data_IF_573822927827
#
_entry.id   IF_573822927827
#
_cell.length_a   1.000
_cell.length_b   1.000
_cell.length_c   1.000
_cell.angle_alpha   90.00
_cell.angle_beta   90.00
_cell.angle_gamma   90.00
#
_symmetry.space_group_name_H-M   'P 1'
#
loop_
_entity.id
_entity.type
_entity.pdbx_description
1 polymer ?
#
# COMPACT_ATOMS: atom_id res chain seq x y z
N UNK A 1 -24.68 -1.73 17.58
CA UNK A 1 -23.67 -1.48 16.55
C UNK A 1 -22.48 -2.03 17.34
N UNK A 2 -21.61 -3.09 17.71
CA UNK A 2 -20.47 -3.58 18.34
C UNK A 2 -19.09 -2.60 17.88
N UNK A 3 -19.13 -2.23 18.73
CA UNK A 3 -18.26 -0.99 19.14
C UNK A 3 -16.58 -1.04 18.28
N UNK A 4 -16.24 -1.99 18.28
CA UNK A 4 -14.74 -2.43 17.73
C UNK A 4 -15.41 -2.82 16.31
N UNK A 5 -16.10 -2.89 15.62
CA UNK A 5 -16.41 -2.88 13.64
C UNK A 5 -16.67 -1.13 13.83
N UNK A 6 -17.54 -0.38 14.62
CA UNK A 6 -17.32 1.32 14.22
C UNK A 6 -16.04 1.74 14.46
N UNK A 7 -14.92 1.35 15.18
CA UNK A 7 -13.97 1.62 15.08
C UNK A 7 -12.99 1.06 14.60
N UNK A 8 -12.96 -0.16 13.78
CA UNK A 8 -12.28 -0.46 12.89
C UNK A 8 -12.39 0.12 11.15
N UNK A 9 -14.29 0.63 11.35
CA UNK A 9 -14.55 1.33 10.13
C UNK A 9 -14.13 2.95 9.91
N UNK A 10 -13.77 3.81 11.08
CA UNK A 10 -13.28 5.23 11.01
C UNK A 10 -11.64 4.63 11.05
N UNK A 11 -10.85 3.59 11.40
CA UNK A 11 -9.52 3.42 10.98
C UNK A 11 -9.62 3.54 9.96
N UNK A 12 -10.41 2.56 8.92
CA UNK A 12 -10.34 2.59 7.92
C UNK A 12 -10.54 4.02 6.88
N UNK A 13 -11.13 4.24 6.90
CA UNK A 13 -12.31 5.86 6.78
C UNK A 13 -10.74 6.74 6.72
N UNK A 14 -10.21 7.22 7.96
CA UNK A 14 -9.34 7.76 8.56
C UNK A 14 -7.54 7.58 7.77
N UNK A 15 -7.82 5.76 7.81
CA UNK A 15 -6.13 5.22 6.97
C UNK A 15 -6.56 5.83 5.11
N UNK A 16 -7.53 5.46 4.75
CA UNK A 16 -7.87 5.43 3.31
C UNK A 16 -7.50 7.56 2.97
N UNK A 17 -8.23 8.37 3.82
CA UNK A 17 -7.73 9.94 3.39
C UNK A 17 -6.76 10.19 4.16
N UNK A 18 -5.65 9.86 4.58
CA UNK A 18 -4.50 10.05 5.32
C UNK A 18 -3.22 9.52 4.17
N UNK A 19 -3.32 8.37 3.58
CA UNK A 19 -2.94 7.84 2.74
C UNK A 19 -3.27 8.62 1.31
N UNK A 20 -4.29 8.88 0.61
CA UNK A 20 -4.84 9.95 0.00
C UNK A 20 -4.16 11.67 0.05
N UNK A 21 -3.94 12.21 1.49
CA UNK A 21 -3.21 13.60 1.49
C UNK A 21 -1.74 13.13 1.43
N UNK A 22 -1.21 11.71 2.05
CA UNK A 22 0.30 11.60 1.41
C UNK A 22 0.78 11.15 0.28
N UNK A 23 -0.13 11.01 -0.55
CA UNK A 23 0.11 10.83 -2.22
C UNK A 23 0.48 12.31 -2.67
N UNK A 24 0.06 13.39 -1.87
CA UNK A 24 0.25 14.38 -2.97
C UNK A 24 1.57 15.48 -2.36
N UNK A 25 2.05 14.56 -1.32
CA UNK A 25 3.61 14.67 -0.65
C UNK A 25 4.57 13.82 -1.68
N UNK A 26 5.05 14.53 -2.41
CA UNK A 26 6.20 13.55 -3.61
C UNK A 26 7.40 14.35 -3.28
N UNK A 27 8.35 13.09 -3.42
CA UNK A 27 10.00 13.29 -2.90
C UNK A 27 10.24 13.00 -4.39
N UNK A 28 11.29 13.58 -5.14
CA UNK A 28 12.05 13.77 -6.49
C UNK A 28 10.78 13.97 -7.63
N UNK A 29 11.42 13.69 -8.72
CA UNK A 29 10.96 14.02 -10.11
C UNK A 29 9.89 13.57 -10.80
N UNK A 30 9.55 14.22 -11.76
CA UNK A 30 7.87 14.13 -12.05
C UNK A 30 7.82 12.79 -13.06
N UNK A 31 7.46 11.45 -12.98
CA UNK A 31 7.55 10.19 -14.12
C UNK A 31 6.37 10.84 -14.83
N UNK A 32 6.57 10.76 -15.71
CA UNK A 32 5.73 11.15 -17.18
C UNK A 32 4.51 10.65 -17.36
N UNK A 33 4.78 9.19 -17.45
CA UNK A 33 3.46 8.29 -17.19
C UNK A 33 2.79 7.61 -16.43
N UNK A 34 3.17 8.74 -15.26
CA UNK A 34 2.50 8.50 -13.79
C UNK A 34 3.83 7.79 -12.80
N UNK A 35 3.22 7.34 -11.35
CA UNK A 35 4.39 7.46 -10.92
C UNK A 35 4.93 8.70 -9.31
N UNK A 36 5.17 8.00 -8.65
CA UNK A 36 5.51 8.89 -7.54
C UNK A 36 6.59 8.30 -6.19
N UNK A 37 7.49 8.63 -5.80
CA UNK A 37 7.79 8.44 -4.54
C UNK A 37 7.18 9.32 -3.48
N UNK A 38 6.47 8.76 -2.55
CA UNK A 38 5.11 9.19 -1.77
C UNK A 38 4.86 8.70 -0.31
N UNK A 39 4.57 9.11 0.45
CA UNK A 39 3.87 8.04 1.84
C UNK A 39 2.31 7.36 1.65
N UNK A 40 1.95 7.31 0.28
CA UNK A 40 1.07 6.45 0.58
C UNK A 40 0.75 5.77 0.63
N UNK A 41 1.62 4.47 0.69
CA UNK A 41 1.74 3.51 1.48
C UNK A 41 1.81 3.10 2.45
N UNK A 42 2.04 3.97 3.43
CA UNK A 42 2.52 3.85 4.85
C UNK A 42 0.96 3.65 5.87
N UNK A 43 0.25 4.24 5.65
CA UNK A 43 -1.01 3.80 6.11
C UNK A 43 -1.48 2.89 6.25
N UNK A 44 -1.45 2.33 4.53
CA UNK A 44 -2.43 0.73 4.62
C UNK A 44 -1.42 0.08 5.00
N UNK A 45 -0.19 0.05 4.88
CA UNK A 45 0.51 -1.14 5.92
C UNK A 45 0.36 -0.95 7.37
N UNK A 46 0.23 0.05 8.12
CA UNK A 46 -0.15 0.53 9.16
C UNK A 46 -1.23 -0.23 9.50
N UNK A 47 -2.49 -0.17 8.89
CA UNK A 47 -3.96 -0.59 9.00
C UNK A 47 -3.48 -2.20 8.85
N UNK A 48 -3.10 -2.24 7.92
CA UNK A 48 -3.02 -3.73 7.33
C UNK A 48 -2.32 -4.97 9.09
N UNK A 49 -1.29 -4.45 9.26
CA UNK A 49 -0.60 -4.81 10.56
C UNK A 49 -1.31 -4.93 11.50
N UNK A 50 -1.95 -3.37 12.04
CA UNK A 50 -2.83 -3.34 13.07
C UNK A 50 -3.92 -4.23 13.19
N UNK A 51 -4.99 -4.34 12.35
CA UNK A 51 -6.30 -5.07 12.12
C UNK A 51 -6.39 -6.55 11.20
N UNK A 52 -5.21 -6.89 10.43
CA UNK A 52 -5.56 -7.53 9.75
C UNK A 52 -5.49 -7.68 8.20
N UNK A 53 -5.48 -8.87 7.50
CA UNK A 53 -4.78 -8.47 6.27
C UNK A 53 -6.68 -7.76 5.41
N UNK A 54 -7.66 -8.54 5.70
CA UNK A 54 -8.93 -8.19 5.09
C UNK A 54 -9.02 -6.71 5.44
N UNK A 55 -8.42 -6.27 6.57
CA UNK A 55 -9.33 -4.64 6.76
C UNK A 55 -7.65 -4.16 5.73
N UNK A 56 -6.65 -3.86 5.47
CA UNK A 56 -5.99 -3.78 4.81
C UNK A 56 -6.03 -4.02 3.69
N UNK A 57 -6.75 -4.93 2.85
CA UNK A 57 -7.09 -5.14 2.01
C UNK A 57 -7.90 -4.08 1.15
N UNK A 58 -9.33 -4.13 2.19
CA UNK A 58 -10.63 -2.99 1.96
C UNK A 58 -9.68 -1.52 1.88
N UNK A 59 -8.74 -1.28 2.88
CA UNK A 59 -8.40 0.08 3.06
C UNK A 59 -7.35 0.52 1.86
N UNK A 60 -6.90 -0.19 1.05
CA UNK A 60 -5.86 -0.47 0.10
C UNK A 60 -7.33 -0.06 -1.30
N UNK A 61 -7.92 -1.28 -1.49
CA UNK A 61 -9.07 -0.90 -2.43
C UNK A 61 -9.27 0.13 -2.18
N UNK A 62 -9.60 0.89 -1.10
CA UNK A 62 -10.47 2.32 -1.13
C UNK A 62 -9.55 3.56 -1.39
N UNK A 63 -8.32 3.42 -1.11
CA UNK A 63 -7.25 4.08 -1.75
C UNK A 63 -6.48 4.07 -3.05
N UNK A 64 -7.03 2.79 -3.73
CA UNK A 64 -6.71 2.85 -5.46
C UNK A 64 -8.40 3.24 -5.46
N UNK A 65 -9.74 3.37 -5.06
CA UNK A 65 -10.89 4.48 -5.40
C UNK A 65 -10.49 5.83 -5.54
N UNK A 66 -10.00 5.88 -4.55
CA UNK A 66 -9.95 7.55 -4.17
C UNK A 66 -8.17 8.07 -5.21
N UNK A 67 -7.49 7.46 -5.67
CA UNK A 67 -6.42 7.92 -6.33
C UNK A 67 -7.32 7.82 -7.77
N UNK A 68 -7.75 7.24 -8.26
CA UNK A 68 -8.54 6.82 -9.40
C UNK A 68 -9.86 7.98 -9.78
N UNK A 69 -10.21 8.25 -8.99
CA UNK A 69 -11.65 9.87 -8.33
C UNK A 69 -10.89 10.63 -8.58
N UNK A 70 -9.41 10.99 -7.84
CA UNK A 70 -8.83 12.03 -7.80
C UNK A 70 -7.97 12.76 -9.22
N UNK A 71 -7.32 11.40 -9.06
CA UNK A 71 -5.89 12.10 -10.43
C UNK A 71 -5.77 10.67 -11.36
N UNK A 72 -6.68 9.54 -11.72
CA UNK A 72 -6.77 8.72 -11.94
C UNK A 72 -6.80 9.38 -14.01
N UNK A 73 -5.94 8.54 -14.81
CA UNK A 73 -5.62 8.26 -16.08
C UNK A 73 -5.66 7.18 -16.25
N UNK A 74 -7.05 7.42 -17.25
CA UNK A 74 -7.52 5.79 -17.81
C UNK A 74 -7.47 5.84 -19.27
N UNK A 75 -7.23 4.73 -20.19
CA UNK A 75 -6.87 4.37 -21.72
C UNK A 75 -7.69 3.52 -21.69
N UNK A 76 -7.89 2.46 -20.86
CA UNK A 76 -8.66 0.91 -20.85
C UNK A 76 -9.67 0.32 -19.78
N UNK A 77 -10.39 0.09 -19.92
CA UNK A 77 -11.30 -0.33 -18.85
C UNK A 77 -9.93 -1.15 -17.52
N UNK A 78 -9.43 -2.35 -18.40
CA UNK A 78 -8.80 -3.35 -17.73
C UNK A 78 -7.74 -2.71 -17.14
N UNK A 79 -6.33 -1.32 -17.69
CA UNK A 79 -5.68 -0.61 -17.22
C UNK A 79 -6.05 0.07 -15.71
N UNK A 80 -7.61 0.28 -16.14
CA UNK A 80 -8.04 1.24 -14.70
C UNK A 80 -7.97 0.07 -13.18
N UNK A 81 -8.06 -1.21 -13.72
CA UNK A 81 -7.80 -2.11 -12.42
C UNK A 81 -6.65 -2.39 -12.18
N UNK A 82 -5.68 -1.88 -12.89
CA UNK A 82 -4.11 -2.71 -12.61
C UNK A 82 -3.18 -1.56 -12.32
N UNK A 83 -3.72 0.04 -12.71
CA UNK A 83 -3.30 1.10 -12.01
C UNK A 83 -3.87 1.37 -11.04
N UNK A 84 -5.05 1.68 -10.79
CA UNK A 84 -5.90 1.83 -9.16
C UNK A 84 -6.69 1.21 -8.27
N UNK A 85 -7.32 0.24 -8.22
CA UNK A 85 -8.08 -0.65 -7.17
C UNK A 85 -7.04 -1.56 -7.12
N UNK A 86 -6.16 -2.22 -7.76
CA UNK A 86 -5.34 -3.04 -8.00
C UNK A 86 -4.28 -3.27 -6.76
N UNK A 87 -3.40 -2.44 -7.79
CA UNK A 87 -1.65 -1.92 -7.07
C UNK A 87 -2.26 -1.64 -5.33
N UNK A 88 -2.98 -1.14 -5.15
CA UNK A 88 -2.91 -1.02 -3.37
C UNK A 88 -3.93 -1.47 -2.67
N UNK A 89 -5.04 -2.24 -3.43
CA UNK A 89 -5.24 -3.50 -2.86
C UNK A 89 -4.57 -4.31 -2.49
N UNK A 90 -3.55 -5.14 -2.88
CA UNK A 90 -2.60 -5.92 -3.31
C UNK A 90 -1.62 -6.06 -1.65
N UNK A 91 -1.67 -4.44 -1.50
CA UNK A 91 -0.37 -4.46 -0.52
C UNK A 91 -1.13 -4.83 1.32
N UNK A 92 -2.41 -4.62 0.92
CA UNK A 92 -3.13 -5.19 2.44
C UNK A 92 -2.89 -6.44 2.83
N UNK A 93 -2.47 -7.51 1.70
CA UNK A 93 -1.89 -9.04 2.17
C UNK A 93 -0.24 -9.01 2.93
N UNK A 94 0.30 -7.95 2.47
CA UNK A 94 1.00 -7.76 3.71
C UNK A 94 1.36 -8.07 4.98
N UNK A 95 0.39 -8.04 5.68
CA UNK A 95 -0.56 -8.83 6.82
C UNK A 95 0.01 -10.43 7.00
N UNK A 96 -0.28 -10.87 6.36
CA UNK A 96 -0.64 -12.64 6.36
C UNK A 96 0.79 -12.86 7.03
N UNK A 97 1.92 -11.59 7.02
CA UNK A 97 3.35 -12.65 7.70
C UNK A 97 3.30 -11.94 9.05
N UNK A 98 2.68 -11.57 9.56
CA UNK A 98 2.46 -10.58 10.39
C UNK A 98 1.33 -10.85 11.64
N UNK A 99 1.37 -11.61 12.61
CA UNK A 99 0.57 -12.24 13.83
C UNK A 99 -0.26 -11.07 14.34
N UNK A 100 -1.34 -10.52 14.47
CA UNK A 100 -2.05 -9.90 15.10
C UNK A 100 -1.52 -10.32 16.95
N UNK A 101 -1.35 -9.21 17.38
CA UNK A 101 -0.72 -8.92 19.12
C UNK A 101 -1.52 -7.75 19.57
N UNK A 102 -1.80 -8.04 20.73
CA UNK A 102 -2.48 -6.58 21.72
C UNK A 102 -1.23 -6.47 22.56
N UNK A 103 -0.02 -6.41 22.81
CA UNK A 103 1.34 -6.33 23.84
C UNK A 103 2.50 -6.06 22.89
N UNK A 104 2.35 -6.42 21.75
CA UNK A 104 3.83 -6.63 21.22
C UNK A 104 3.67 -6.00 19.78
N UNK A 105 4.32 -5.03 19.13
CA UNK A 105 4.33 -4.60 17.82
C UNK A 105 5.01 -6.00 16.81
N UNK A 106 4.21 -5.79 15.75
CA UNK A 106 5.32 -6.73 14.45
C UNK A 106 6.65 -6.98 14.54
N UNK A 107 7.23 -8.01 14.30
CA UNK A 107 8.74 -8.17 14.25
C UNK A 107 9.14 -7.53 12.99
N UNK A 108 10.25 -6.78 13.32
CA UNK A 108 11.00 -6.24 12.28
C UNK A 108 11.00 -6.92 10.86
N UNK A 109 11.08 -8.35 10.91
CA UNK A 109 11.45 -9.41 9.83
C UNK A 109 10.30 -9.57 8.88
N UNK A 110 9.14 -9.63 9.99
CA UNK A 110 7.55 -9.61 9.21
C UNK A 110 7.09 -8.43 8.16
N UNK A 111 7.44 -7.49 8.67
CA UNK A 111 7.66 -5.98 8.48
C UNK A 111 8.27 -5.88 6.70
N UNK A 112 9.35 -6.79 7.01
CA UNK A 112 10.16 -6.43 5.80
C UNK A 112 9.75 -7.90 5.12
N UNK A 113 9.32 -8.82 5.25
CA UNK A 113 8.75 -9.84 4.52
C UNK A 113 7.18 -9.54 4.20
N UNK A 114 6.48 -8.86 4.87
CA UNK A 114 5.20 -8.64 4.14
C UNK A 114 5.26 -7.15 3.66
N UNK A 115 6.30 -6.28 3.30
CA UNK A 115 6.03 -5.18 2.90
C UNK A 115 6.79 -5.58 1.42
N UNK A 116 8.01 -6.39 1.25
CA UNK A 116 8.82 -6.91 -0.23
C UNK A 116 7.31 -7.85 -0.64
N UNK A 117 6.69 -8.28 -0.12
CA UNK A 117 5.85 -9.05 -0.54
C UNK A 117 4.69 -8.26 -1.58
N UNK A 118 4.13 -7.84 -0.48
CA UNK A 118 2.88 -6.60 -1.24
C UNK A 118 3.37 -5.75 -2.28
N UNK A 119 4.68 -5.40 -2.16
CA UNK A 119 5.18 -3.92 -3.31
C UNK A 119 5.62 -4.86 -4.09
N UNK A 120 6.00 -6.30 -4.14
CA UNK A 120 6.08 -6.96 -5.62
C UNK A 120 4.83 -7.42 -6.55
N UNK A 121 4.04 -7.77 -5.70
CA UNK A 121 2.50 -7.60 -6.29
C UNK A 121 2.24 -6.31 -6.89
N UNK A 122 2.37 -5.04 -6.08
CA UNK A 122 1.69 -4.13 -6.67
C UNK A 122 2.88 -3.60 -7.76
N UNK A 123 3.87 -4.28 -7.79
CA UNK A 123 4.97 -3.67 -9.42
C UNK A 123 4.52 -4.64 -10.33
N UNK A 124 4.09 -6.20 -10.50
CA UNK A 124 3.45 -7.11 -10.97
C UNK A 124 2.06 -6.14 -11.66
N UNK A 125 1.49 -5.37 -11.15
CA UNK A 125 0.17 -4.73 -11.44
C UNK A 125 0.57 -3.76 -12.63
N UNK A 126 1.51 -2.91 -12.32
CA UNK A 126 1.93 -1.74 -12.87
C UNK A 126 2.78 -2.60 -13.89
N UNK A 127 3.76 -3.14 -13.74
CA UNK A 127 4.46 -3.97 -14.81
C UNK A 127 3.79 -3.96 -15.95
N UNK A 128 2.94 -4.80 -16.00
CA UNK A 128 1.69 -5.42 -17.07
C UNK A 128 0.86 -4.57 -17.59
N UNK A 129 0.77 -3.41 -16.63
CA UNK A 129 -0.35 -2.39 -17.11
C UNK A 129 1.10 -1.64 -18.10
N UNK A 130 2.56 -1.16 -17.91
CA UNK A 130 3.23 -0.86 -18.29
C UNK A 130 3.53 -1.27 -20.00
N UNK A 131 3.71 -2.98 -20.00
CA UNK A 131 3.75 -3.54 -21.16
C UNK A 131 2.61 -3.21 -22.16
N UNK A 132 1.21 -3.48 -21.76
CA UNK A 132 0.08 -3.62 -22.64
C UNK A 132 -0.05 -2.08 -22.75
N UNK A 133 -0.21 -1.08 -22.09
CA UNK A 133 -0.98 0.05 -22.13
C UNK A 133 0.15 1.67 -22.29
N UNK A 134 1.58 1.44 -22.01
CA UNK A 134 2.43 2.10 -22.27
C UNK A 134 4.10 1.91 -22.93
N UNK A 135 3.85 0.56 -23.62
CA UNK A 135 4.73 0.07 -24.69
C UNK A 135 4.99 1.22 -25.42
N UNK A 136 4.45 2.24 -25.81
CA UNK A 136 4.51 3.02 -27.00
C UNK A 136 5.61 4.21 -27.00
N UNK A 137 5.44 4.17 -25.44
CA UNK A 137 6.63 5.08 -24.59
C UNK A 137 7.95 4.90 -24.61
N UNK A 138 8.29 3.26 -24.91
CA UNK A 138 9.57 2.49 -25.18
C UNK A 138 10.68 3.38 -25.82
N UNK A 139 12.24 3.72 -25.81
CA UNK A 139 12.93 4.53 -26.77
C UNK A 139 12.94 3.41 -27.52
N UNK A 140 13.36 4.19 -28.92
CA UNK A 140 14.08 3.15 -29.58
C UNK A 140 15.14 2.05 -29.93
N UNK A 141 14.35 1.17 -30.04
CA UNK A 141 15.19 -0.53 -29.61
C UNK A 141 15.30 -0.74 -28.56
N UNK A 142 14.40 -0.57 -27.39
CA UNK A 142 13.76 -0.79 -26.13
C UNK A 142 12.67 -1.70 -25.84
N UNK A 143 12.65 -2.70 -25.24
CA UNK A 143 11.57 -3.54 -25.38
C UNK A 143 10.39 -2.95 -24.53
N UNK A 144 9.25 -3.01 -24.81
CA UNK A 144 8.21 -2.58 -23.81
C UNK A 144 8.44 -3.01 -22.77
N UNK A 145 8.88 -4.42 -22.13
CA UNK A 145 8.98 -5.59 -20.81
C UNK A 145 10.01 -4.62 -20.63
N UNK A 146 11.35 -4.42 -20.69
CA UNK A 146 12.25 -3.54 -20.43
C UNK A 146 12.20 -1.97 -19.55
N UNK A 147 11.24 -1.78 -20.57
CA UNK A 147 11.22 -0.26 -20.50
C UNK A 147 10.26 -0.17 -19.06
N UNK A 148 8.77 -0.96 -18.86
CA UNK A 148 7.94 -0.82 -17.78
C UNK A 148 8.67 -1.38 -16.60
N UNK A 149 9.58 -2.29 -16.84
CA UNK A 149 10.65 -2.79 -15.63
C UNK A 149 11.49 -1.38 -15.36
N UNK A 150 11.88 -1.05 -15.75
CA UNK A 150 13.13 -0.29 -15.49
C UNK A 150 12.21 1.15 -15.13
N UNK A 151 11.15 1.60 -15.62
CA UNK A 151 10.13 2.88 -15.40
C UNK A 151 9.49 2.68 -14.04
N UNK A 152 8.86 1.37 -13.42
CA UNK A 152 8.42 0.65 -12.41
C UNK A 152 9.55 1.06 -11.09
N UNK A 153 10.54 0.12 -11.49
CA UNK A 153 11.64 0.01 -10.67
C UNK A 153 11.62 1.29 -9.85
N UNK A 154 12.28 2.39 -10.32
CA UNK A 154 12.73 3.24 -10.55
C UNK A 154 11.94 4.25 -9.83
N UNK A 155 10.65 4.65 -9.21
CA UNK A 155 10.13 5.07 -7.92
C UNK A 155 9.40 3.88 -7.28
N UNK A 156 8.95 2.98 -7.59
CA UNK A 156 8.67 2.15 -6.69
C UNK A 156 9.34 1.58 -5.83
N UNK A 157 10.95 0.92 -5.79
CA UNK A 157 12.12 0.52 -5.34
C UNK A 157 12.28 1.53 -4.12
N UNK A 158 12.57 3.14 -4.18
CA UNK A 158 13.17 3.89 -3.66
C UNK A 158 11.34 4.28 -2.55
N UNK A 159 10.31 4.06 -2.88
CA UNK A 159 9.01 4.49 -1.95
C UNK A 159 8.69 3.07 -1.21
N UNK A 160 8.98 2.03 -1.24
CA UNK A 160 9.43 0.85 -0.83
C UNK A 160 10.26 0.61 0.41
N UNK A 161 11.27 1.24 0.12
CA UNK A 161 12.47 1.90 0.93
C UNK A 161 12.39 2.88 2.11
N UNK A 162 11.38 3.71 1.52
CA UNK A 162 10.64 4.68 2.39
C UNK A 162 9.89 5.03 3.36
N UNK A 163 9.00 3.70 2.64
CA UNK A 163 8.08 3.01 3.35
C UNK A 163 8.48 2.05 4.59
N UNK A 164 9.91 1.56 4.52
CA UNK A 164 9.93 0.26 4.89
C UNK A 164 10.79 0.94 6.33
N UNK A 165 11.40 2.07 6.11
CA UNK A 165 12.16 2.65 7.10
C UNK A 165 11.52 3.66 8.27
N UNK A 166 10.28 4.02 7.49
CA UNK A 166 8.92 4.84 8.53
C UNK A 166 8.67 3.83 9.28
N UNK A 167 7.84 2.51 8.76
CA UNK A 167 7.36 1.43 9.18
C UNK A 167 8.29 0.97 10.44
N UNK A 168 9.36 0.47 10.64
CA UNK A 168 10.31 0.12 11.26
C UNK A 168 10.65 1.16 12.21
N UNK A 169 10.84 2.35 11.88
CA UNK A 169 10.66 4.11 13.17
C UNK A 169 9.43 3.70 13.78
N UNK A 170 8.58 3.65 13.31
CA UNK A 170 7.02 3.26 13.53
C UNK A 170 6.87 2.26 15.06
N UNK A 171 7.21 1.01 14.53
CA UNK A 171 7.30 -0.23 15.29
C UNK A 171 8.65 -0.34 16.44
N UNK A 172 9.54 0.74 16.36
CA UNK A 172 10.39 0.49 17.33
C UNK A 172 9.57 1.80 18.16
N UNK A 173 9.51 2.90 17.46
CA UNK A 173 9.51 4.18 18.69
C UNK A 173 7.77 4.43 19.44
N UNK A 174 6.90 3.69 18.68
CA UNK A 174 5.61 4.06 18.61
C UNK A 174 4.32 2.68 18.17
N UNK A 175 5.13 1.57 19.21
CA UNK A 175 4.51 0.10 18.57
C UNK A 175 2.81 0.25 19.14
N UNK A 176 2.43 1.11 19.58
CA UNK A 176 0.86 1.39 19.49
C UNK A 176 -0.02 1.90 18.63
N UNK A 177 0.16 1.85 17.48
CA UNK A 177 0.09 2.32 15.93
C UNK A 177 0.00 0.64 15.46
N UNK A 178 0.10 -0.33 15.97
CA UNK A 178 0.00 -2.11 15.72
C UNK A 178 -0.77 -2.79 16.62
N UNK A 179 -0.41 -2.34 17.31
CA UNK A 179 -1.58 -3.43 18.23
C UNK A 179 -2.76 -3.32 18.46
N UNK A 180 -3.19 -4.40 18.33
CA UNK A 180 -4.59 -4.47 18.12
C UNK A 180 -5.20 -3.92 19.90
N UNK A 181 -6.62 -3.65 19.53
CA UNK A 181 -7.49 -3.41 20.80
C UNK A 181 -7.74 -4.64 21.42
N UNK A 182 -7.27 -3.97 23.18
CA UNK A 182 -7.62 -4.98 24.31
C UNK A 182 -9.62 -5.10 23.95
N UNK A 183 -9.84 -6.46 23.86
CA UNK A 183 -11.23 -6.53 24.02
C UNK A 183 -11.54 -6.49 25.48
N UNK A 184 -12.16 -5.40 25.95
CA UNK A 184 -12.64 -5.20 26.96
C UNK A 184 -14.13 -6.01 27.04
N UNK A 185 -14.00 -7.69 27.33
CA UNK A 185 -14.80 -8.13 26.65
C UNK A 185 -14.84 -9.49 27.30
N UNK A 186 -13.74 -10.09 28.14
CA UNK A 186 -14.06 -11.84 28.61
C UNK A 186 -13.68 -11.42 29.86
N UNK A 187 -14.67 -11.61 31.21
CA UNK A 187 -14.75 -11.75 32.24
C UNK A 187 -13.92 -12.88 32.41
N UNK A 188 -13.35 -12.98 33.62
CA UNK A 188 -12.75 -14.18 33.90
C UNK A 188 -14.12 -14.83 34.85
N UNK A 189 -14.14 -16.10 33.66
CA UNK A 189 -15.36 -16.68 35.19
C UNK A 189 -14.84 -18.37 34.62
#
# INVERSE_FOLDING_TARGET
MNRDRLQTMIEIAVMAGLSLILSYVKFGAFWAMGGSISLIMVPIFVIAFRRGWKVGVLTGFLVGVLTLITGGYVVHPIQLIFDYPLPYLVLGFASIFVARSVSHAPKVSAIVFGLLFATTLRFFSHYFSGVIWFGEFAPDGMSPHLYSFFYNISYLLPEMLLTLVILVLLAKSYPQFFLANRHVGGKAS
#
